data_IF_804865919859
#
_entry.id   IF_804865919859
#
_cell.length_a   1.000
_cell.length_b   1.000
_cell.length_c   1.000
_cell.angle_alpha   90.00
_cell.angle_beta   90.00
_cell.angle_gamma   90.00
#
_symmetry.space_group_name_H-M   'P 1'
#
loop_
_entity.id
_entity.type
_entity.pdbx_description
1 polymer ?
#
# COMPACT_ATOMS: atom_id res chain seq x y z
N UNK A 1 15.07 30.86 17.63
CA UNK A 1 16.64 31.06 17.48
C UNK A 1 17.29 31.71 18.94
N UNK A 2 18.53 31.15 19.07
CA UNK A 2 19.01 31.91 20.57
C UNK A 2 18.63 31.37 21.94
N UNK A 3 17.68 30.45 21.86
CA UNK A 3 17.43 29.88 23.10
C UNK A 3 18.70 28.67 23.49
N UNK A 4 19.65 28.35 23.10
CA UNK A 4 20.63 28.18 23.46
C UNK A 4 20.52 27.02 23.64
N UNK A 5 19.86 25.92 22.66
CA UNK A 5 20.00 24.53 22.11
C UNK A 5 20.86 24.16 21.81
N UNK A 6 21.81 24.14 20.77
CA UNK A 6 23.20 24.12 20.20
C UNK A 6 24.22 24.10 21.46
N UNK A 7 24.03 24.49 22.58
CA UNK A 7 25.02 24.77 23.86
C UNK A 7 24.59 23.36 24.54
N UNK A 8 23.51 23.37 25.02
CA UNK A 8 22.65 22.25 25.42
C UNK A 8 23.25 20.75 25.35
N UNK A 9 23.66 20.76 23.66
CA UNK A 9 24.08 19.90 22.97
C UNK A 9 25.46 19.57 23.27
N UNK A 10 25.66 20.64 23.25
CA UNK A 10 27.32 20.64 23.45
C UNK A 10 27.82 20.20 25.21
N UNK A 11 26.81 20.61 25.80
CA UNK A 11 26.72 20.32 27.27
C UNK A 11 26.62 19.39 27.81
N UNK A 12 25.75 18.31 26.79
CA UNK A 12 25.50 16.93 26.76
C UNK A 12 27.06 16.00 26.15
N UNK A 13 27.38 16.41 25.08
CA UNK A 13 29.05 15.82 24.64
C UNK A 13 29.99 15.96 25.67
N UNK A 14 30.03 17.38 26.13
CA UNK A 14 30.86 17.37 26.47
C UNK A 14 32.30 18.18 25.75
N UNK A 15 31.79 18.57 24.14
CA UNK A 15 33.13 19.27 23.37
C UNK A 15 31.96 19.59 22.75
N UNK A 16 32.73 21.11 21.87
CA UNK A 16 32.44 22.13 20.81
C UNK A 16 32.24 21.33 19.61
N UNK A 17 31.20 20.69 19.19
CA UNK A 17 30.93 20.20 17.54
C UNK A 17 30.01 20.56 16.53
N UNK A 18 28.91 21.81 17.56
CA UNK A 18 28.16 22.40 16.73
C UNK A 18 28.53 23.43 15.89
N UNK A 19 28.27 24.09 14.74
CA UNK A 19 28.37 25.23 14.22
C UNK A 19 27.43 25.97 14.90
N UNK A 20 28.69 27.43 15.11
CA UNK A 20 28.17 28.09 16.01
C UNK A 20 28.51 30.16 14.91
N UNK A 21 27.41 30.67 15.30
CA UNK A 21 27.26 31.87 14.39
C UNK A 21 26.01 32.82 14.66
N UNK A 22 26.04 34.18 13.78
CA UNK A 22 24.55 34.81 14.61
C UNK A 22 23.76 35.11 12.66
N UNK A 23 22.42 34.51 13.09
CA UNK A 23 21.70 34.23 11.84
C UNK A 23 21.19 32.35 12.50
N UNK A 24 20.77 31.83 11.05
CA UNK A 24 20.03 30.70 11.17
C UNK A 24 21.64 29.87 10.82
N UNK A 25 21.96 29.06 12.22
CA UNK A 25 23.36 28.19 12.03
C UNK A 25 22.70 27.03 11.53
N UNK A 26 22.04 26.60 12.16
CA UNK A 26 21.45 24.64 12.14
C UNK A 26 20.32 24.97 10.73
N UNK A 27 20.77 24.87 9.41
CA UNK A 27 20.12 24.70 8.00
C UNK A 27 19.59 23.70 7.89
N UNK A 28 19.73 22.16 8.32
CA UNK A 28 19.69 20.60 8.51
C UNK A 28 19.68 20.23 9.87
N UNK A 29 18.47 19.54 9.88
CA UNK A 29 18.67 18.37 10.67
C UNK A 29 19.85 17.57 10.75
N UNK A 30 19.94 17.69 12.62
CA UNK A 30 21.28 17.15 13.01
C UNK A 30 20.63 15.74 13.71
N UNK A 31 21.56 14.69 13.23
CA UNK A 31 21.13 13.20 13.65
C UNK A 31 22.41 12.93 14.61
N UNK A 32 22.90 13.03 15.67
CA UNK A 32 23.41 12.81 16.40
C UNK A 32 23.16 12.18 17.12
N UNK A 33 24.17 11.10 17.38
CA UNK A 33 24.44 9.77 18.19
C UNK A 33 25.66 9.76 19.15
N UNK A 34 25.55 9.78 20.64
CA UNK A 34 26.47 9.32 21.23
C UNK A 34 26.15 7.90 21.52
N UNK A 35 27.97 7.27 21.70
CA UNK A 35 27.61 5.89 21.63
C UNK A 35 28.73 6.13 22.99
N UNK A 36 28.17 5.30 24.33
CA UNK A 36 28.98 5.26 25.47
C UNK A 36 29.72 3.91 24.96
N UNK A 37 31.33 4.16 24.96
CA UNK A 37 32.69 3.30 24.40
C UNK A 37 33.44 3.22 26.21
N UNK A 38 33.00 1.69 26.13
CA UNK A 38 34.24 1.45 27.44
C UNK A 38 35.47 1.47 27.34
N UNK A 39 36.63 1.67 27.91
CA UNK A 39 38.06 1.96 27.96
C UNK A 39 38.39 0.37 27.23
N UNK A 40 38.13 -0.85 27.84
CA UNK A 40 38.03 -2.38 27.25
C UNK A 40 37.32 -2.31 26.01
N UNK A 41 37.06 -1.82 25.30
CA UNK A 41 35.63 -2.17 24.23
C UNK A 41 35.98 -1.20 23.35
N UNK A 42 36.91 -0.26 23.38
CA UNK A 42 37.90 0.39 22.13
C UNK A 42 38.68 -0.30 21.87
N UNK A 43 39.16 -1.09 22.39
CA UNK A 43 40.18 -2.29 21.54
C UNK A 43 39.88 -3.13 20.91
N UNK A 44 38.31 -3.52 21.18
CA UNK A 44 37.91 -4.43 19.97
C UNK A 44 36.94 -4.13 19.21
N UNK A 45 36.03 -2.56 19.19
CA UNK A 45 35.65 -2.24 18.15
C UNK A 45 36.19 -2.03 16.91
N UNK A 46 38.01 -1.91 16.69
CA UNK A 46 39.28 -1.86 16.11
C UNK A 46 39.56 -3.22 15.34
N UNK A 47 38.07 -4.14 14.74
CA UNK A 47 38.23 -4.74 13.71
C UNK A 47 38.36 -5.08 12.58
N UNK A 48 38.65 -3.75 12.11
CA UNK A 48 39.13 -3.35 10.61
C UNK A 48 39.83 -2.32 10.42
N UNK A 49 40.97 -3.00 10.33
CA UNK A 49 42.56 -2.49 9.74
C UNK A 49 43.36 -1.15 10.46
N UNK A 50 42.62 -0.47 10.90
CA UNK A 50 43.72 0.97 12.21
C UNK A 50 43.45 0.63 13.45
N UNK A 51 44.64 0.60 14.08
CA UNK A 51 44.13 0.70 15.65
C UNK A 51 43.99 2.58 15.94
N UNK A 52 43.04 2.56 16.14
CA UNK A 52 42.19 3.84 16.76
C UNK A 52 42.56 3.99 17.95
N UNK A 53 44.16 4.66 18.29
CA UNK A 53 44.63 5.13 19.97
C UNK A 53 43.91 6.40 20.30
N UNK A 54 42.54 6.58 19.96
CA UNK A 54 42.03 7.64 20.30
C UNK A 54 40.87 7.22 21.50
N UNK A 55 41.19 8.14 22.53
CA UNK A 55 39.86 8.55 23.88
C UNK A 55 38.63 8.79 23.26
N UNK A 56 38.28 9.53 21.99
CA UNK A 56 37.09 10.23 22.03
C UNK A 56 37.24 10.50 19.94
N UNK A 57 36.37 10.37 19.39
CA UNK A 57 36.10 10.28 18.07
C UNK A 57 34.59 10.32 17.14
N UNK A 58 34.90 10.73 16.19
CA UNK A 58 33.49 10.56 15.38
C UNK A 58 33.28 10.16 14.33
N UNK A 59 32.24 9.66 13.45
CA UNK A 59 32.42 9.03 12.43
C UNK A 59 30.56 9.63 11.70
N UNK A 60 30.84 10.29 10.21
CA UNK A 60 29.58 10.69 9.75
C UNK A 60 29.01 9.47 8.81
N UNK A 61 27.99 9.59 8.81
CA UNK A 61 27.30 8.46 7.60
C UNK A 61 28.11 8.62 6.13
N UNK A 62 28.18 9.25 5.58
CA UNK A 62 27.82 10.27 4.18
C UNK A 62 29.33 9.82 3.59
N UNK A 63 30.60 9.89 5.15
CA UNK A 63 31.97 9.45 4.75
C UNK A 63 31.92 8.20 5.09
N UNK A 64 31.29 7.61 4.85
CA UNK A 64 31.37 5.87 5.24
C UNK A 64 32.45 5.70 6.25
N UNK A 65 33.64 5.39 6.21
CA UNK A 65 34.81 5.10 7.08
C UNK A 65 35.64 5.72 7.39
N UNK A 66 35.66 7.31 7.13
CA UNK A 66 36.19 8.33 7.54
C UNK A 66 36.47 8.17 9.11
N UNK A 67 37.32 8.53 9.95
CA UNK A 67 37.38 8.26 11.44
C UNK A 67 37.85 9.83 11.96
N UNK A 68 36.77 10.57 12.74
CA UNK A 68 37.21 11.91 12.93
C UNK A 68 38.13 12.40 14.42
N UNK A 69 39.17 12.77 14.58
CA UNK A 69 39.60 12.77 16.39
C UNK A 69 39.46 13.67 16.52
N UNK A 70 39.51 14.84 15.90
CA UNK A 70 39.67 16.58 16.05
C UNK A 70 38.52 16.58 15.64
N UNK A 71 37.60 17.30 17.21
CA UNK A 71 36.43 18.10 16.99
C UNK A 71 36.22 19.38 16.26
N UNK A 72 37.14 19.97 15.56
CA UNK A 72 36.84 21.11 14.78
C UNK A 72 36.93 20.69 13.40
N UNK A 73 37.55 19.63 13.35
CA UNK A 73 36.98 19.11 11.42
C UNK A 73 35.76 18.50 11.79
N UNK A 74 35.03 17.54 12.54
CA UNK A 74 33.81 17.33 12.82
C UNK A 74 32.80 18.31 12.71
N UNK A 75 33.30 19.84 13.24
CA UNK A 75 32.33 20.87 13.09
C UNK A 75 32.71 21.40 11.72
N UNK A 76 33.61 21.80 11.30
CA UNK A 76 33.89 21.90 10.23
C UNK A 76 33.57 21.25 8.51
N UNK A 77 32.92 19.82 9.06
CA UNK A 77 32.02 18.79 8.17
C UNK A 77 31.18 18.87 8.18
N UNK A 78 30.40 19.05 9.27
CA UNK A 78 28.70 19.41 9.76
C UNK A 78 28.56 21.03 8.40
N UNK A 79 29.43 22.28 8.54
CA UNK A 79 29.48 23.38 7.72
C UNK A 79 29.48 23.02 6.38
N UNK A 80 30.24 21.78 6.10
CA UNK A 80 30.58 22.25 4.51
C UNK A 80 29.27 21.04 3.97
N UNK A 81 28.81 20.25 4.91
CA UNK A 81 27.95 19.00 4.12
C UNK A 81 26.33 19.67 4.10
N UNK A 82 25.83 20.63 5.28
CA UNK A 82 25.45 21.74 5.29
C UNK A 82 25.08 22.59 4.07
N UNK A 83 26.20 23.19 3.79
CA UNK A 83 27.07 24.22 2.50
C UNK A 83 26.10 22.97 1.06
N UNK A 84 27.16 21.97 1.43
CA UNK A 84 26.57 20.97 -0.03
C UNK A 84 25.00 21.17 -0.16
N UNK A 85 24.75 20.91 0.14
CA UNK A 85 23.14 20.94 -0.43
C UNK A 85 22.23 21.56 0.12
N UNK A 86 21.95 22.61 1.07
CA UNK A 86 21.50 23.74 1.26
C UNK A 86 21.80 25.33 0.26
N UNK A 87 23.27 25.04 -0.09
CA UNK A 87 23.42 25.86 -0.88
C UNK A 87 24.23 27.45 0.04
N UNK A 88 25.01 28.18 -0.47
CA UNK A 88 25.14 29.62 0.24
C UNK A 88 24.29 30.24 0.41
N UNK A 89 23.03 29.91 -0.24
CA UNK A 89 21.44 31.26 -0.35
C UNK A 89 20.45 30.63 1.03
N UNK A 90 21.13 29.72 2.44
CA UNK A 90 20.38 30.28 3.17
C UNK A 90 19.08 29.41 3.06
N UNK A 91 18.99 28.49 2.57
CA UNK A 91 18.39 27.35 2.46
C UNK A 91 17.52 26.77 3.30
N UNK A 92 16.87 25.82 3.54
CA UNK A 92 16.46 24.95 4.36
C UNK A 92 16.49 23.23 3.78
N UNK A 93 17.01 22.36 4.21
CA UNK A 93 16.72 20.87 3.65
C UNK A 93 15.95 20.13 4.68
N UNK A 94 15.01 19.14 4.96
CA UNK A 94 14.98 18.01 5.40
C UNK A 94 15.86 17.12 5.69
N UNK A 95 16.70 16.56 4.52
CA UNK A 95 17.67 15.78 4.58
C UNK A 95 18.51 15.81 5.67
N UNK A 96 18.74 15.11 6.66
CA UNK A 96 19.31 14.86 7.74
C UNK A 96 20.96 14.71 8.39
N UNK A 97 21.81 15.68 8.36
CA UNK A 97 23.08 15.13 8.68
C UNK A 97 23.37 14.11 10.02
N UNK A 98 24.14 12.60 9.83
CA UNK A 98 23.89 11.59 10.55
C UNK A 98 25.50 11.78 11.30
N UNK A 99 25.63 11.85 12.40
CA UNK A 99 26.58 12.18 13.15
C UNK A 99 26.63 10.98 14.35
N UNK A 100 27.97 9.96 14.51
CA UNK A 100 28.18 9.53 15.91
C UNK A 100 29.46 9.84 16.34
N UNK A 101 29.68 9.70 17.61
CA UNK A 101 30.10 10.38 18.67
C UNK A 101 30.32 9.45 19.79
N UNK A 102 32.00 8.56 19.33
CA UNK A 102 32.11 7.78 20.40
C UNK A 102 32.87 8.60 21.40
N UNK A 103 32.52 8.27 22.86
CA UNK A 103 33.76 8.65 24.07
C UNK A 103 33.17 7.47 25.83
N UNK A 104 33.73 7.83 26.33
CA UNK A 104 33.54 7.02 27.35
C UNK A 104 33.12 7.93 28.64
N UNK A 105 33.13 9.42 28.61
CA UNK A 105 32.57 10.70 29.23
C UNK A 105 31.46 10.71 28.66
N UNK A 106 30.50 10.34 27.78
CA UNK A 106 28.74 10.30 27.24
C UNK A 106 28.37 8.76 27.68
N UNK A 107 27.11 9.32 27.60
CA UNK A 107 25.47 8.41 27.61
C UNK A 107 25.15 8.13 26.83
N UNK A 108 25.24 6.84 26.58
CA UNK A 108 23.93 6.22 24.92
C UNK A 108 22.78 7.05 24.77
N UNK A 109 22.92 8.01 23.76
CA UNK A 109 21.93 9.14 23.25
C UNK A 109 21.57 9.54 22.20
N UNK A 110 20.56 9.39 21.39
CA UNK A 110 20.47 9.57 19.95
C UNK A 110 19.62 11.73 20.65
N UNK A 111 20.02 11.85 20.26
CA UNK A 111 19.87 13.43 19.92
C UNK A 111 19.26 14.13 18.58
N UNK A 112 18.43 14.69 17.89
CA UNK A 112 17.81 15.49 16.48
C UNK A 112 17.77 16.77 16.89
N UNK A 113 19.14 17.52 16.36
CA UNK A 113 19.14 18.81 16.30
C UNK A 113 18.24 19.23 15.25
N UNK A 114 17.40 20.50 15.47
CA UNK A 114 16.55 21.07 14.38
C UNK A 114 16.93 22.69 14.27
N UNK A 115 16.40 23.00 13.37
CA UNK A 115 16.63 24.61 12.91
C UNK A 115 15.91 25.11 13.78
N UNK A 116 16.14 26.44 14.49
CA UNK A 116 15.60 27.47 15.35
C UNK A 116 14.47 28.39 14.97
N UNK A 117 13.28 28.46 15.13
CA UNK A 117 12.07 28.90 14.78
C UNK A 117 12.59 30.65 14.90
N UNK A 118 12.33 30.87 13.72
CA UNK A 118 12.62 32.52 13.11
C UNK A 118 11.08 32.72 12.56
N UNK A 119 10.84 34.61 12.97
CA UNK A 119 9.60 35.03 12.86
C UNK A 119 9.71 35.76 11.94
N UNK A 120 11.43 35.92 11.24
CA UNK A 120 11.50 37.36 9.95
C UNK A 120 12.68 36.35 9.54
N UNK A 121 11.97 36.40 7.65
CA UNK A 121 13.43 36.32 6.82
C UNK A 121 14.23 36.88 7.04
N UNK A 122 15.47 36.56 7.13
CA UNK A 122 16.79 37.19 6.88
C UNK A 122 17.94 37.10 5.53
N UNK A 123 17.66 37.95 4.96
CA UNK A 123 18.78 37.63 3.87
C UNK A 123 18.11 37.44 3.19
N UNK A 124 18.78 36.33 2.01
CA UNK A 124 18.06 35.98 0.63
C UNK A 124 17.33 34.50 1.53
N UNK A 125 16.57 33.95 2.57
CA UNK A 125 15.25 33.67 3.09
C UNK A 125 13.90 33.63 2.24
N UNK A 126 13.44 32.50 1.94
CA UNK A 126 12.12 32.72 1.66
C UNK A 126 11.24 32.74 2.66
N UNK A 127 10.10 34.08 2.09
CA UNK A 127 9.18 34.26 2.77
C UNK A 127 8.59 33.74 3.87
N UNK A 128 8.38 32.26 3.20
CA UNK A 128 7.83 31.11 3.78
C UNK A 128 8.73 30.20 3.88
N UNK A 129 9.57 30.83 5.24
CA UNK A 129 11.35 30.12 5.75
C UNK A 129 10.05 29.65 7.35
N UNK A 130 9.47 30.40 8.05
CA UNK A 130 9.14 29.53 9.24
C UNK A 130 8.10 29.05 8.97
N UNK A 131 7.29 28.63 7.72
CA UNK A 131 6.23 28.00 7.95
C UNK A 131 7.16 26.60 7.34
N UNK A 132 8.28 26.41 6.60
CA UNK A 132 9.24 25.48 6.39
C UNK A 132 9.58 25.09 7.40
N UNK A 133 10.24 25.84 8.24
CA UNK A 133 11.04 25.69 9.28
C UNK A 133 9.99 24.39 10.83
N UNK A 134 9.16 25.27 10.54
CA UNK A 134 7.78 24.75 11.28
C UNK A 134 7.51 23.48 10.54
N UNK A 135 7.42 22.93 9.34
CA UNK A 135 6.79 21.97 8.73
C UNK A 135 7.79 20.74 9.30
N UNK A 136 8.91 21.49 8.79
CA UNK A 136 9.84 20.08 9.68
C UNK A 136 10.22 19.75 11.07
N UNK A 137 10.06 20.57 11.95
CA UNK A 137 10.07 20.23 12.78
C UNK A 137 9.16 19.17 13.70
N UNK A 138 7.68 19.43 12.60
CA UNK A 138 6.21 18.94 12.61
C UNK A 138 6.68 17.45 12.12
N UNK A 139 7.63 16.95 11.47
CA UNK A 139 7.54 15.77 11.02
C UNK A 139 8.49 15.23 11.31
N UNK A 140 9.50 15.27 12.48
CA UNK A 140 10.12 14.76 14.00
C UNK A 140 9.60 14.74 14.96
N UNK A 141 8.93 15.96 15.38
CA UNK A 141 8.11 15.88 16.88
C UNK A 141 6.41 14.98 16.65
N UNK A 142 5.79 14.74 15.39
CA UNK A 142 4.89 14.32 15.46
C UNK A 142 5.04 12.96 15.53
N UNK A 143 6.06 12.61 15.51
CA UNK A 143 6.13 11.17 15.75
C UNK A 143 6.03 10.49 16.94
N UNK A 144 4.74 9.64 17.83
CA UNK A 144 4.57 9.77 19.01
C UNK A 144 5.76 8.88 20.15
N UNK A 145 6.46 8.00 18.81
CA UNK A 145 7.99 7.53 19.61
C UNK A 145 8.98 8.39 19.73
N UNK A 146 9.05 9.70 20.03
CA UNK A 146 9.76 10.71 20.12
C UNK A 146 9.51 11.19 21.66
N UNK A 147 10.55 12.21 22.16
CA UNK A 147 10.71 12.73 23.39
C UNK A 147 11.32 14.09 22.64
N UNK A 148 10.43 15.01 23.21
CA UNK A 148 10.42 16.79 22.64
C UNK A 148 11.08 17.19 23.84
N UNK A 149 12.39 17.74 23.47
CA UNK A 149 13.33 18.80 24.27
C UNK A 149 12.70 20.23 24.02
N UNK A 150 11.89 20.87 24.75
CA UNK A 150 11.50 22.07 24.86
C UNK A 150 12.11 22.90 25.57
N UNK A 151 13.65 23.68 24.43
CA UNK A 151 14.51 24.24 25.31
C UNK A 151 14.29 25.91 25.04
N UNK A 152 13.87 26.35 26.25
CA UNK A 152 14.00 28.10 26.17
C UNK A 152 14.27 28.70 27.32
N UNK A 153 15.17 29.82 26.78
CA UNK A 153 15.75 30.66 27.36
C UNK A 153 14.87 31.65 28.97
N UNK A 154 15.88 31.55 30.08
CA UNK A 154 15.30 32.34 31.14
C UNK A 154 14.94 33.75 31.41
N UNK A 155 15.50 34.32 30.39
CA UNK A 155 15.09 35.90 30.55
C UNK A 155 14.44 36.16 29.87
N UNK A 156 13.47 35.05 29.09
CA UNK A 156 12.12 35.32 27.87
C UNK A 156 10.72 34.64 28.91
N UNK A 157 9.63 35.22 28.35
CA UNK A 157 8.32 34.56 29.08
C UNK A 157 8.07 33.65 28.21
N UNK A 158 8.29 32.60 30.09
CA UNK A 158 8.10 30.94 29.51
C UNK A 158 6.76 30.73 28.73
N UNK A 159 5.59 31.83 28.98
CA UNK A 159 4.21 31.46 28.14
C UNK A 159 4.37 31.62 27.16
N UNK A 160 5.19 32.53 26.35
CA UNK A 160 4.96 32.70 25.12
C UNK A 160 6.08 31.90 24.74
N UNK A 161 6.64 30.72 25.10
CA UNK A 161 7.45 30.23 24.54
C UNK A 161 6.97 29.08 23.22
N UNK A 162 7.57 29.28 21.89
CA UNK A 162 7.51 29.02 20.47
C UNK A 162 7.67 27.08 20.43
N UNK A 163 8.88 26.91 21.33
CA UNK A 163 8.81 25.32 21.53
C UNK A 163 7.71 24.91 22.23
N UNK A 164 7.26 25.18 23.20
CA UNK A 164 6.38 24.92 24.18
C UNK A 164 4.72 24.63 23.58
N UNK A 165 4.55 26.25 22.98
CA UNK A 165 3.49 26.00 21.61
C UNK A 165 3.47 25.12 20.73
N UNK A 166 4.33 24.78 19.94
CA UNK A 166 4.78 23.77 18.81
C UNK A 166 4.47 22.22 19.50
N UNK A 167 5.06 21.82 20.51
CA UNK A 167 4.93 20.85 21.62
C UNK A 167 3.82 20.37 21.53
N UNK A 168 2.62 21.68 22.58
CA UNK A 168 1.51 21.20 22.69
C UNK A 168 0.64 21.26 21.31
N UNK A 169 1.44 21.37 20.26
CA UNK A 169 0.18 20.49 19.13
C UNK A 169 0.24 19.54 18.54
N UNK A 170 1.60 18.93 18.97
CA UNK A 170 1.71 17.35 18.79
C UNK A 170 1.41 16.47 20.35
N UNK A 171 1.87 17.51 21.45
CA UNK A 171 1.68 16.34 23.02
C UNK A 171 1.02 17.46 23.95
N UNK A 172 -0.38 17.52 23.69
CA UNK A 172 -0.82 18.57 23.94
C UNK A 172 -1.17 18.34 25.77
N UNK A 173 -1.09 17.32 26.29
CA UNK A 173 -0.56 16.71 27.78
C UNK A 173 0.60 16.61 28.30
N UNK A 174 1.29 17.33 27.49
CA UNK A 174 2.69 16.81 27.68
C UNK A 174 3.52 15.83 27.84
N UNK A 175 3.17 14.54 27.66
CA UNK A 175 3.46 13.11 28.68
C UNK A 175 4.80 12.79 28.05
N UNK A 176 4.99 13.37 26.64
CA UNK A 176 6.63 13.09 25.76
C UNK A 176 7.11 14.50 25.97
N UNK A 177 6.86 15.84 26.60
CA UNK A 177 7.56 16.62 26.74
C UNK A 177 8.29 16.90 27.77
N UNK A 178 9.68 17.40 27.67
CA UNK A 178 10.46 17.78 29.02
C UNK A 178 10.84 18.94 28.32
N UNK A 179 10.39 20.27 29.23
CA UNK A 179 11.56 21.56 29.24
C UNK A 179 12.73 21.83 29.72
N UNK A 180 13.47 22.29 29.15
CA UNK A 180 15.09 22.85 29.26
C UNK A 180 14.89 24.65 29.36
N UNK A 181 15.10 24.98 30.91
CA UNK A 181 15.71 26.09 30.74
C UNK A 181 17.05 26.51 30.80
N UNK A 182 17.20 26.94 29.74
CA UNK A 182 18.83 27.63 29.55
C UNK A 182 18.42 28.80 30.26
N UNK A 183 20.11 29.79 30.48
CA UNK A 183 20.30 31.05 31.06
C UNK A 183 19.58 32.00 32.33
N UNK A 184 19.64 30.89 33.11
CA UNK A 184 19.40 31.43 34.47
C UNK A 184 19.78 32.27 34.86
N UNK A 185 21.47 32.57 34.51
CA UNK A 185 22.22 33.06 35.20
C UNK A 185 21.79 35.43 34.58
N UNK A 186 21.02 34.72 33.75
CA UNK A 186 21.19 36.26 32.72
C UNK A 186 19.28 36.77 33.40
N UNK A 187 19.06 36.07 34.20
CA UNK A 187 17.48 36.63 34.38
C UNK A 187 17.73 37.95 35.70
N UNK A 188 16.54 38.51 35.64
CA UNK A 188 16.94 40.10 35.64
C UNK A 188 17.39 39.88 37.29
N UNK A 189 17.67 40.80 37.94
CA UNK A 189 18.36 41.00 39.33
C UNK A 189 16.75 41.25 40.23
N UNK A 190 16.82 40.44 41.55
CA UNK A 190 15.17 40.38 41.83
C UNK A 190 13.81 39.10 41.48
N UNK A 191 14.34 38.70 40.09
CA UNK A 191 13.47 38.01 39.39
C UNK A 191 13.79 36.16 39.61
N UNK A 192 13.30 35.50 40.00
CA UNK A 192 13.77 34.08 39.53
C UNK A 192 12.78 33.12 38.71
N UNK A 193 13.27 31.81 38.44
CA UNK A 193 12.58 31.09 38.31
C UNK A 193 11.84 29.75 38.91
N UNK A 194 12.21 29.79 39.97
CA UNK A 194 11.79 29.02 40.95
C UNK A 194 9.84 28.54 40.66
N UNK A 195 8.80 29.10 40.57
CA UNK A 195 8.03 28.67 40.20
C UNK A 195 7.57 27.96 38.98
N UNK A 196 8.68 28.41 37.75
CA UNK A 196 8.92 27.82 36.31
C UNK A 196 9.21 26.57 37.00
N UNK A 197 10.47 26.34 37.50
CA UNK A 197 10.72 24.88 37.61
C UNK A 197 10.28 24.26 38.43
N UNK A 198 9.28 24.71 39.64
CA UNK A 198 8.28 23.87 40.23
C UNK A 198 7.09 23.52 39.59
N UNK A 199 7.19 23.82 38.11
CA UNK A 199 5.57 23.95 37.22
C UNK A 199 4.64 24.19 37.96
N UNK A 200 4.65 25.30 38.28
CA UNK A 200 3.29 25.47 38.85
C UNK A 200 2.73 26.38 37.88
N UNK A 201 3.74 27.18 37.03
CA UNK A 201 3.56 28.40 35.42
C UNK A 201 3.27 27.31 34.21
N UNK A 202 3.97 26.10 34.29
CA UNK A 202 3.92 25.28 33.20
C UNK A 202 3.57 24.00 33.31
N UNK A 203 2.05 23.52 33.14
CA UNK A 203 2.74 21.65 33.64
C UNK A 203 3.05 20.86 31.88
N UNK A 204 4.28 19.82 32.68
CA UNK A 204 5.07 19.65 31.59
C UNK A 204 4.85 17.99 32.39
N UNK A 205 4.22 16.99 31.90
CA UNK A 205 4.89 15.64 32.72
C UNK A 205 6.01 15.07 32.83
N UNK A 206 6.71 15.23 31.99
CA UNK A 206 8.69 14.90 32.27
C UNK A 206 9.31 15.87 32.91
N UNK A 207 8.56 16.87 33.65
CA UNK A 207 9.17 17.62 34.39
C UNK A 207 10.31 18.95 33.55
N UNK A 208 10.52 19.86 34.76
CA UNK A 208 11.64 21.03 33.99
C UNK A 208 12.90 21.27 34.85
N UNK A 209 14.02 21.14 34.18
CA UNK A 209 15.28 20.87 34.04
C UNK A 209 15.85 22.66 33.40
N UNK A 210 16.54 23.29 34.77
CA UNK A 210 17.30 24.31 34.36
C UNK A 210 18.67 24.03 33.97
N UNK A 211 19.27 24.55 33.07
CA UNK A 211 20.76 24.47 33.02
C UNK A 211 21.69 25.98 32.81
N UNK A 212 22.55 25.90 32.96
CA UNK A 212 23.83 27.18 33.06
C UNK A 212 24.62 26.98 31.86
N UNK A 213 24.83 27.60 30.66
CA UNK A 213 25.85 27.34 29.77
C UNK A 213 26.62 28.42 29.78
N UNK A 214 27.90 28.07 29.03
CA UNK A 214 29.09 29.34 28.46
C UNK A 214 28.03 30.25 28.03
N UNK A 215 28.28 31.70 28.01
CA UNK A 215 27.87 32.87 27.29
C UNK A 215 28.90 32.87 26.34
N UNK A 216 28.69 34.20 25.41
CA UNK A 216 29.44 34.36 24.33
C UNK A 216 30.84 34.86 24.85
N UNK A 217 30.82 35.65 25.42
CA UNK A 217 32.35 35.70 26.41
C UNK A 217 33.38 34.58 27.00
N UNK A 218 32.50 33.99 27.50
CA UNK A 218 33.19 32.33 27.89
C UNK A 218 33.62 31.83 26.74
N UNK A 219 32.85 32.09 25.64
CA UNK A 219 33.39 30.81 24.09
C UNK A 219 34.52 31.53 23.43
N UNK A 220 34.51 32.79 24.00
CA UNK A 220 35.50 33.77 22.76
C UNK A 220 36.96 33.11 23.81
N UNK A 221 36.80 33.38 25.33
CA UNK A 221 37.92 33.06 25.99
C UNK A 221 38.37 31.31 26.19
N UNK A 222 37.48 30.80 25.30
CA UNK A 222 37.47 29.12 25.41
C UNK A 222 37.92 28.33 26.16
N UNK A 223 36.56 29.14 27.45
CA UNK A 223 36.45 28.01 28.52
C UNK A 223 35.48 27.09 28.23
N UNK A 224 36.36 26.19 29.05
CA UNK A 224 35.97 24.10 28.97
C UNK A 224 34.88 24.45 29.50
N UNK A 225 33.90 23.25 28.70
CA UNK A 225 32.87 22.65 28.87
C UNK A 225 33.08 22.19 30.54
N UNK A 226 33.72 21.34 31.12
CA UNK A 226 34.19 20.78 32.46
C UNK A 226 34.15 21.80 33.34
N UNK A 227 34.93 22.98 32.87
CA UNK A 227 35.14 24.16 34.02
C UNK A 227 33.52 24.85 33.89
N UNK A 228 32.50 25.12 32.91
CA UNK A 228 31.61 25.64 33.03
C UNK A 228 30.41 24.68 33.72
N UNK A 229 30.45 23.18 33.88
CA UNK A 229 29.49 22.92 34.63
C UNK A 229 30.22 22.94 36.50
N UNK A 230 30.85 23.13 36.22
CA UNK A 230 31.66 23.33 38.00
C UNK A 230 30.88 25.29 38.19
N UNK A 231 30.96 25.43 37.10
CA UNK A 231 30.44 27.13 37.82
C UNK A 231 28.95 27.19 37.55
N UNK A 232 28.22 26.56 36.83
CA UNK A 232 26.90 25.64 36.51
C UNK A 232 26.45 25.32 38.02
N UNK A 233 26.88 24.42 38.64
CA UNK A 233 26.82 23.76 40.14
C UNK A 233 27.11 24.43 40.73
N UNK A 234 27.76 25.19 41.25
CA UNK A 234 28.53 26.88 41.98
C UNK A 234 27.10 27.89 42.13
N UNK A 235 26.69 28.02 41.30
CA UNK A 235 25.74 28.71 40.51
C UNK A 235 24.15 28.69 41.09
N UNK A 236 24.34 27.39 40.93
CA UNK A 236 22.73 26.47 41.62
C UNK A 236 22.25 26.44 43.10
N UNK A 237 23.80 25.78 43.59
CA UNK A 237 23.81 25.85 44.81
C UNK A 237 23.55 27.01 45.30
N UNK A 238 24.22 28.67 44.97
CA UNK A 238 24.20 29.54 45.73
C UNK A 238 23.12 29.74 45.39
N UNK A 239 21.94 30.22 44.37
CA UNK A 239 21.11 30.71 43.49
C UNK A 239 19.60 30.01 43.95
N UNK A 240 19.66 28.53 43.57
CA UNK A 240 19.11 27.63 43.63
C UNK A 240 18.72 26.15 44.66
N UNK A 241 19.43 26.58 46.10
CA UNK A 241 19.81 25.55 46.94
C UNK A 241 19.06 24.03 47.09
N UNK A 242 17.54 24.50 47.14
CA UNK A 242 16.39 23.63 47.29
C UNK A 242 16.44 22.51 45.89
N UNK A 243 16.88 23.30 44.97
CA UNK A 243 16.52 22.38 43.33
C UNK A 243 17.74 22.16 42.48
N UNK A 244 19.22 22.58 42.98
CA UNK A 244 20.72 22.38 42.89
C UNK A 244 20.18 20.87 42.25
N UNK A 245 20.18 20.01 43.04
CA UNK A 245 20.07 18.75 42.78
C UNK A 245 19.00 17.95 41.48
N UNK A 246 18.01 18.60 41.82
CA UNK A 246 17.01 18.55 40.67
C UNK A 246 17.53 19.15 39.01
N UNK A 247 18.66 20.38 38.58
CA UNK A 247 18.84 20.83 38.22
C UNK A 247 20.30 20.75 37.61
N UNK A 248 20.91 21.44 36.00
CA UNK A 248 21.97 21.26 35.68
C UNK A 248 22.09 20.27 34.80
N UNK A 249 23.39 20.52 34.20
CA UNK A 249 23.59 19.63 32.57
C UNK A 249 23.75 17.82 33.12
N UNK A 250 24.76 18.08 34.26
CA UNK A 250 24.69 16.67 34.92
C UNK A 250 23.19 15.44 34.91
N UNK A 251 22.38 16.27 35.60
CA UNK A 251 21.01 15.97 35.80
C UNK A 251 19.92 16.08 35.11
N UNK A 252 20.18 16.53 34.00
CA UNK A 252 19.64 16.74 32.76
C UNK A 252 20.22 15.35 31.84
N UNK A 253 21.22 14.67 31.55
CA UNK A 253 21.73 13.53 30.93
C UNK A 253 21.55 12.14 31.34
N UNK A 254 21.68 12.26 32.58
CA UNK A 254 20.80 11.09 33.44
C UNK A 254 19.06 10.59 33.69
N UNK A 255 18.31 12.05 33.68
CA UNK A 255 17.13 12.09 33.19
C UNK A 255 16.55 11.91 31.81
N UNK A 256 17.91 12.38 30.89
CA UNK A 256 17.12 11.93 29.26
C UNK A 256 17.77 10.77 28.95
N UNK A 257 18.90 10.07 29.61
CA UNK A 257 18.93 8.31 29.31
C UNK A 257 18.20 7.88 30.09
N UNK A 258 17.70 7.98 30.99
CA UNK A 258 16.45 7.37 31.75
C UNK A 258 14.72 7.09 31.23
N UNK A 259 14.81 8.58 30.71
CA UNK A 259 13.73 8.70 29.95
C UNK A 259 13.70 8.36 28.30
N UNK A 260 14.49 8.27 27.85
CA UNK A 260 15.00 7.30 26.27
C UNK A 260 14.41 5.78 26.77
N UNK A 261 15.69 5.07 27.38
CA UNK A 261 15.35 3.83 27.89
C UNK A 261 13.55 3.49 28.40
N UNK A 262 13.37 4.12 29.08
CA UNK A 262 11.82 3.92 29.21
C UNK A 262 11.23 3.80 28.55
N UNK A 263 11.14 5.10 27.51
CA UNK A 263 10.40 5.08 26.10
C UNK A 263 10.28 4.06 25.06
N UNK A 264 11.99 3.82 25.23
CA UNK A 264 12.00 2.50 23.93
C UNK A 264 11.28 1.68 24.84
N UNK A 265 11.26 1.25 26.01
CA UNK A 265 11.05 -0.27 26.50
C UNK A 265 9.19 -0.14 26.26
N UNK A 266 8.76 1.07 26.69
CA UNK A 266 7.52 1.36 26.18
C UNK A 266 6.79 0.94 24.67
N UNK A 267 7.62 1.39 23.81
CA UNK A 267 7.28 1.43 22.40
C UNK A 267 7.90 0.29 21.76
N UNK A 268 8.76 -0.52 22.27
CA UNK A 268 9.07 -1.93 21.57
C UNK A 268 8.05 -2.74 21.63
N UNK A 269 7.00 -3.39 22.30
CA UNK A 269 6.13 -3.74 21.96
C UNK A 269 5.27 -3.47 21.02
N UNK A 270 4.96 -2.50 20.21
CA UNK A 270 4.15 -1.50 19.77
C UNK A 270 4.60 -1.67 18.20
N UNK A 271 6.01 -1.63 18.12
CA UNK A 271 6.65 -1.22 16.85
C UNK A 271 7.36 -2.55 16.62
N UNK A 272 7.05 -3.88 17.45
CA UNK A 272 7.17 -5.15 16.93
C UNK A 272 5.69 -5.59 16.40
N UNK A 273 4.58 -5.67 16.60
CA UNK A 273 3.26 -5.67 16.33
C UNK A 273 3.44 -4.83 15.20
N UNK A 274 3.45 -3.95 14.93
CA UNK A 274 3.73 -3.16 13.58
C UNK A 274 4.68 -3.31 12.31
N UNK A 275 6.05 -3.90 12.87
CA UNK A 275 6.45 -4.65 11.83
C UNK A 275 5.70 -5.85 11.32
N UNK A 276 5.12 -6.53 12.46
CA UNK A 276 4.96 -7.93 11.86
C UNK A 276 3.52 -7.74 11.19
N UNK A 277 2.91 -6.82 11.25
CA UNK A 277 1.67 -6.27 10.50
C UNK A 277 2.07 -6.02 8.76
N UNK A 278 3.33 -5.17 9.17
CA UNK A 278 3.78 -4.48 7.89
C UNK A 278 4.48 -6.14 6.82
N UNK A 279 4.61 -6.60 7.51
CA UNK A 279 5.53 -7.92 7.16
C UNK A 279 4.84 -9.27 6.65
N UNK A 280 3.57 -9.01 7.23
CA UNK A 280 2.27 -10.02 6.76
C UNK A 280 1.74 -9.12 5.63
N UNK A 281 1.31 -7.77 5.60
CA UNK A 281 0.84 -7.08 4.25
C UNK A 281 2.30 -7.59 2.86
N UNK A 282 3.09 -7.12 3.40
CA UNK A 282 3.91 -7.33 2.17
C UNK A 282 4.14 -8.74 1.61
N UNK A 283 3.75 -9.55 2.57
CA UNK A 283 3.97 -11.00 2.60
C UNK A 283 2.96 -11.15 1.40
N UNK A 284 1.03 -11.11 1.66
CA UNK A 284 0.33 -11.22 1.32
C UNK A 284 0.42 -10.70 -0.28
N UNK A 285 0.91 -8.96 -0.22
CA UNK A 285 1.25 -8.37 -1.80
C UNK A 285 2.25 -9.53 -2.73
N UNK A 286 3.12 -10.41 -1.98
CA UNK A 286 4.04 -10.67 -2.85
C UNK A 286 3.48 -12.37 -3.24
N UNK A 287 2.68 -12.79 -2.03
CA UNK A 287 1.99 -14.14 -3.12
C UNK A 287 0.88 -13.50 -3.81
N UNK A 288 0.33 -12.46 -3.98
CA UNK A 288 -0.52 -12.04 -4.99
C UNK A 288 0.17 -11.77 -6.20
N UNK A 289 1.55 -11.60 -6.73
CA UNK A 289 2.50 -11.23 -7.59
C UNK A 289 3.23 -12.89 -7.85
N UNK A 290 2.47 -14.08 -7.00
CA UNK A 290 2.78 -15.33 -7.21
C UNK A 290 4.55 -15.66 -7.34
N UNK A 291 4.77 -17.02 -7.54
CA UNK A 291 6.59 -17.44 -7.55
C UNK A 291 7.55 -16.92 -8.47
N UNK A 292 8.73 -16.65 -8.25
CA UNK A 292 9.80 -16.80 -9.04
C UNK A 292 9.88 -18.14 -10.31
N UNK A 293 9.83 -17.66 -11.42
CA UNK A 293 9.98 -18.73 -12.45
C UNK A 293 11.24 -18.89 -12.21
N UNK A 294 11.42 -20.04 -11.85
CA UNK A 294 12.55 -21.07 -11.43
C UNK A 294 12.64 -22.07 -12.50
N UNK A 295 11.73 -23.29 -13.02
CA UNK A 295 11.22 -23.70 -14.52
C UNK A 295 10.09 -23.53 -15.07
N UNK A 296 10.20 -22.85 -16.22
CA UNK A 296 10.27 -22.19 -17.47
C UNK A 296 8.50 -23.38 -17.97
N UNK A 297 9.32 -24.58 -18.01
CA UNK A 297 8.66 -25.80 -18.64
C UNK A 297 7.44 -26.38 -17.64
N UNK A 298 7.90 -26.15 -16.58
CA UNK A 298 6.90 -26.88 -15.46
C UNK A 298 5.74 -26.01 -15.36
N UNK A 299 6.29 -24.36 -14.83
CA UNK A 299 5.23 -23.13 -14.91
C UNK A 299 4.44 -23.40 -16.18
N UNK A 300 4.65 -23.45 -17.20
CA UNK A 300 4.09 -23.38 -18.38
C UNK A 300 2.87 -24.64 -18.22
N UNK A 301 3.40 -25.50 -17.87
CA UNK A 301 2.31 -26.72 -17.88
C UNK A 301 1.28 -26.41 -16.82
N UNK A 302 1.75 -26.23 -15.57
CA UNK A 302 1.07 -26.13 -14.59
C UNK A 302 -0.45 -24.34 -14.91
N UNK A 303 0.24 -23.71 -15.80
CA UNK A 303 -0.85 -22.54 -15.86
C UNK A 303 -1.93 -23.20 -17.01
N UNK A 304 -1.65 -23.90 -18.16
CA UNK A 304 -2.34 -24.49 -19.02
C UNK A 304 -3.12 -25.42 -18.55
N UNK A 305 -2.51 -26.36 -17.31
CA UNK A 305 -3.60 -27.42 -16.85
C UNK A 305 -4.72 -26.76 -16.00
N UNK A 306 -3.97 -25.52 -15.42
CA UNK A 306 -4.98 -25.43 -14.60
C UNK A 306 -6.20 -24.32 -15.04
N UNK A 307 -6.04 -23.62 -16.44
CA UNK A 307 -6.63 -22.72 -17.40
C UNK A 307 -7.46 -24.03 -17.75
N UNK A 308 -7.07 -25.04 -18.32
CA UNK A 308 -8.19 -25.76 -18.45
C UNK A 308 -9.41 -27.33 -17.78
N UNK A 309 -8.32 -26.81 -16.29
CA UNK A 309 -9.33 -27.42 -15.64
C UNK A 309 -10.54 -26.36 -15.32
N UNK A 310 -10.15 -25.29 -15.22
CA UNK A 310 -11.09 -23.81 -15.07
C UNK A 310 -12.60 -23.62 -16.05
N UNK A 311 -11.82 -23.72 -17.22
CA UNK A 311 -12.80 -24.20 -18.48
C UNK A 311 -13.58 -25.15 -18.55
N UNK A 312 -13.30 -25.99 -18.10
CA UNK A 312 -14.07 -27.49 -17.75
C UNK A 312 -15.44 -27.20 -17.09
N UNK A 313 -14.19 -27.09 -15.78
CA UNK A 313 -15.10 -26.87 -14.35
C UNK A 313 -16.35 -25.55 -14.61
N UNK A 314 -15.87 -24.71 -15.55
CA UNK A 314 -16.97 -23.67 -16.03
C UNK A 314 -18.34 -24.00 -16.73
N UNK A 315 -17.86 -24.78 -17.61
CA UNK A 315 -18.89 -25.70 -18.42
C UNK A 315 -19.96 -26.82 -17.42
N UNK A 316 -19.16 -27.31 -16.33
CA UNK A 316 -19.96 -28.45 -15.56
C UNK A 316 -20.28 -28.10 -14.34
N UNK A 317 -20.35 -26.22 -13.98
CA UNK A 317 -20.95 -25.81 -12.86
C UNK A 317 -20.15 -25.74 -11.77
N UNK A 318 -19.06 -26.61 -11.28
CA UNK A 318 -18.41 -26.95 -10.73
C UNK A 318 -17.16 -25.90 -10.39
N UNK A 319 -16.96 -24.69 -10.86
CA UNK A 319 -15.74 -23.93 -11.10
C UNK A 319 -16.05 -23.64 -9.61
N UNK A 320 -14.44 -23.47 -8.84
CA UNK A 320 -14.50 -22.18 -7.52
C UNK A 320 -15.19 -20.98 -7.27
N UNK A 321 -15.13 -20.13 -8.57
CA UNK A 321 -15.67 -19.02 -8.77
C UNK A 321 -17.28 -19.01 -9.40
N UNK A 322 -18.12 -19.30 -8.41
CA UNK A 322 -19.79 -18.48 -9.55
C UNK A 322 -19.71 -17.34 -9.36
N UNK A 323 -19.97 -16.92 -10.58
CA UNK A 323 -20.48 -15.23 -10.38
C UNK A 323 -22.37 -15.21 -10.57
N UNK A 324 -22.21 -14.54 -9.64
CA UNK A 324 -23.40 -14.09 -8.69
C UNK A 324 -24.64 -13.17 -9.75
N UNK A 325 -24.30 -12.48 -10.64
CA UNK A 325 -24.48 -11.68 -10.94
C UNK A 325 -25.03 -11.81 -12.76
N UNK A 326 -24.58 -12.57 -13.55
CA UNK A 326 -25.04 -12.88 -14.51
C UNK A 326 -24.86 -14.89 -14.84
N UNK A 327 -26.45 -15.30 -15.49
CA UNK A 327 -26.17 -16.30 -15.70
C UNK A 327 -24.96 -17.01 -17.31
N UNK A 328 -24.10 -17.63 -16.53
CA UNK A 328 -22.83 -17.86 -17.39
C UNK A 328 -22.20 -19.30 -17.45
N UNK A 329 -21.82 -19.89 -18.15
CA UNK A 329 -21.30 -21.01 -18.45
C UNK A 329 -22.25 -22.28 -18.54
N UNK A 330 -21.93 -23.17 -17.44
CA UNK A 330 -23.10 -24.95 -18.31
C UNK A 330 -24.35 -24.10 -17.62
N UNK A 331 -25.30 -23.41 -17.34
CA UNK A 331 -26.42 -22.98 -16.70
C UNK A 331 -26.74 -22.14 -18.04
N UNK A 332 -26.12 -21.51 -18.25
CA UNK A 332 -26.52 -20.68 -19.58
C UNK A 332 -27.12 -21.53 -20.58
N UNK A 333 -25.81 -22.25 -21.19
CA UNK A 333 -25.71 -23.29 -21.94
C UNK A 333 -27.26 -23.73 -21.91
N UNK A 334 -28.03 -24.29 -20.83
CA UNK A 334 -28.89 -25.39 -20.33
C UNK A 334 -30.01 -24.74 -20.29
N UNK A 335 -29.77 -22.94 -19.86
CA UNK A 335 -30.94 -22.01 -20.55
C UNK A 335 -31.13 -21.99 -21.91
N UNK A 336 -30.44 -21.71 -22.88
CA UNK A 336 -30.43 -21.90 -24.14
C UNK A 336 -31.00 -22.63 -24.70
N UNK A 337 -30.53 -23.94 -24.48
CA UNK A 337 -31.44 -25.18 -25.10
C UNK A 337 -33.33 -25.13 -24.38
N UNK A 338 -33.20 -25.02 -23.38
CA UNK A 338 -34.70 -24.91 -22.63
C UNK A 338 -35.19 -23.85 -23.07
N UNK A 339 -35.06 -22.78 -22.49
CA UNK A 339 -35.97 -21.65 -22.46
C UNK A 339 -35.79 -20.65 -23.86
N UNK A 340 -34.71 -20.34 -24.56
CA UNK A 340 -34.04 -20.05 -25.54
C UNK A 340 -34.68 -20.88 -27.06
N UNK A 341 -34.59 -21.87 -27.28
CA UNK A 341 -34.38 -23.25 -28.45
C UNK A 341 -36.01 -23.47 -28.06
N UNK A 342 -36.07 -24.41 -26.87
CA UNK A 342 -37.78 -24.72 -27.01
C UNK A 342 -38.40 -23.58 -27.32
N UNK A 343 -38.33 -22.70 -26.30
CA UNK A 343 -39.68 -21.95 -26.68
C UNK A 343 -39.45 -21.49 -28.19
N UNK A 344 -38.49 -21.16 -29.15
CA UNK A 344 -38.38 -20.90 -30.27
C UNK A 344 -38.90 -22.01 -31.02
N UNK A 345 -38.69 -23.30 -31.19
CA UNK A 345 -39.53 -24.22 -31.59
C UNK A 345 -40.88 -24.55 -31.57
N UNK A 346 -41.07 -24.14 -30.25
CA UNK A 346 -43.03 -24.25 -30.22
C UNK A 346 -43.61 -23.06 -30.79
N UNK A 347 -42.84 -22.29 -30.77
CA UNK A 347 -43.36 -20.75 -31.69
C UNK A 347 -43.27 -20.82 -33.34
N UNK A 348 -42.93 -21.90 -33.61
CA UNK A 348 -43.27 -22.74 -35.07
C UNK A 348 -44.27 -23.23 -35.21
N UNK A 349 -45.11 -22.45 -36.15
CA UNK A 349 -46.74 -23.24 -36.34
C UNK A 349 -46.80 -23.97 -37.00
N UNK A 350 -47.25 -25.01 -36.70
CA UNK A 350 -47.59 -26.38 -37.49
C UNK A 350 -47.69 -26.23 -39.14
N UNK A 351 -49.06 -25.42 -38.54
CA UNK A 351 -50.16 -24.84 -39.95
C UNK A 351 -49.54 -23.82 -40.79
N UNK A 352 -48.20 -22.97 -40.74
CA UNK A 352 -48.07 -21.60 -41.08
C UNK A 352 -47.45 -22.02 -42.48
N UNK A 353 -48.07 -21.04 -43.67
CA UNK A 353 -48.21 -21.25 -44.45
C UNK A 353 -48.64 -22.51 -45.52
N UNK A 354 -49.40 -23.15 -44.63
CA UNK A 354 -50.32 -23.83 -45.47
C UNK A 354 -51.99 -23.36 -45.46
N UNK A 355 -52.39 -22.88 -46.67
CA UNK A 355 -53.54 -22.66 -46.78
C UNK A 355 -53.86 -23.76 -47.66
N UNK A 356 -55.70 -23.72 -47.15
CA UNK A 356 -56.45 -24.68 -48.06
C UNK A 356 -56.36 -24.39 -49.33
N UNK A 357 -55.93 -23.36 -49.95
CA UNK A 357 -56.01 -23.66 -51.53
C UNK A 357 -54.67 -23.93 -51.82
N UNK A 358 -53.85 -23.71 -51.18
CA UNK A 358 -52.37 -24.56 -51.64
C UNK A 358 -52.19 -26.15 -51.12
N UNK A 359 -52.98 -26.15 -50.39
CA UNK A 359 -53.37 -27.94 -49.91
C UNK A 359 -53.98 -28.54 -50.66
N UNK A 360 -55.21 -27.97 -51.38
CA UNK A 360 -55.87 -27.91 -52.50
C UNK A 360 -54.87 -28.08 -53.89
N UNK A 361 -54.14 -27.30 -54.02
CA UNK A 361 -53.26 -27.40 -55.28
C UNK A 361 -52.22 -28.48 -55.38
N UNK A 362 -52.15 -28.38 -54.45
CA UNK A 362 -50.94 -29.85 -53.87
C UNK A 362 -51.74 -30.96 -54.14
N UNK A 363 -52.48 -31.34 -53.57
CA UNK A 363 -53.49 -32.40 -53.83
C UNK A 363 -53.87 -32.71 -55.30
N UNK A 364 -54.42 -31.81 -56.11
CA UNK A 364 -54.71 -31.59 -57.66
C UNK A 364 -52.83 -32.20 -58.07
N UNK A 365 -51.94 -31.16 -58.09
CA UNK A 365 -50.81 -31.08 -58.58
C UNK A 365 -50.47 -33.29 -58.38
N UNK A 366 -50.41 -33.29 -56.98
CA UNK A 366 -50.11 -35.00 -56.72
C UNK A 366 -51.03 -36.00 -58.15
N UNK A 367 -52.18 -35.69 -57.57
CA UNK A 367 -52.81 -36.61 -59.03
C UNK A 367 -52.31 -36.63 -60.09
N UNK A 368 -52.07 -35.56 -60.76
CA UNK A 368 -51.34 -35.34 -62.00
C UNK A 368 -52.44 -35.43 -63.38
N UNK A 369 -52.27 -35.89 -64.29
CA UNK A 369 -52.97 -35.84 -65.63
C UNK A 369 -54.57 -36.62 -65.31
N UNK A 370 -54.32 -37.89 -64.40
CA UNK A 370 -54.81 -38.74 -64.51
C UNK A 370 -56.46 -38.67 -63.37
N UNK A 371 -57.62 -38.97 -63.97
CA UNK A 371 -58.83 -39.22 -62.73
C UNK A 371 -58.12 -39.81 -61.37
N UNK A 372 -58.51 -39.67 -60.24
CA UNK A 372 -58.10 -40.12 -58.59
C UNK A 372 -59.73 -40.13 -58.42
N UNK A 373 -59.80 -41.47 -57.53
CA UNK A 373 -60.91 -41.93 -56.66
C UNK A 373 -60.92 -41.38 -54.96
N UNK A 374 -59.17 -41.47 -55.01
CA UNK A 374 -59.04 -40.87 -53.46
C UNK A 374 -57.95 -40.10 -53.59
N UNK A 375 -57.80 -38.92 -52.36
CA UNK A 375 -56.88 -38.29 -52.09
C UNK A 375 -55.15 -38.77 -51.94
N UNK A 376 -54.31 -38.81 -53.01
CA UNK A 376 -53.06 -39.11 -52.59
C UNK A 376 -51.68 -39.00 -51.07
N UNK A 377 -51.47 -40.04 -50.74
CA UNK A 377 -50.36 -39.70 -49.76
C UNK A 377 -49.43 -38.49 -49.49
N UNK A 378 -49.25 -38.96 -50.90
CA UNK A 378 -47.76 -37.92 -51.33
C UNK A 378 -48.34 -36.19 -51.17
N UNK A 379 -49.53 -36.16 -51.46
CA UNK A 379 -49.73 -34.80 -50.75
C UNK A 379 -49.09 -33.99 -49.63
N UNK A 380 -49.84 -34.94 -48.79
CA UNK A 380 -49.24 -35.14 -47.04
C UNK A 380 -47.72 -35.01 -46.80
N UNK A 381 -47.29 -36.20 -47.53
CA UNK A 381 -45.84 -35.98 -47.52
C UNK A 381 -44.85 -34.75 -47.88
N UNK A 382 -45.37 -34.35 -48.78
CA UNK A 382 -44.83 -32.92 -49.32
C UNK A 382 -44.89 -31.72 -48.69
N UNK A 383 -46.12 -31.64 -47.87
CA UNK A 383 -46.72 -30.63 -47.45
C UNK A 383 -45.51 -30.71 -45.86
N UNK A 384 -45.58 -31.95 -45.50
CA UNK A 384 -45.06 -31.99 -43.67
C UNK A 384 -43.99 -31.68 -43.93
N UNK A 385 -42.77 -32.35 -45.49
CA UNK A 385 -41.26 -31.91 -45.30
C UNK A 385 -41.41 -30.39 -45.68
N UNK A 386 -42.41 -29.33 -46.42
CA UNK A 386 -42.27 -28.31 -46.03
C UNK A 386 -42.07 -27.74 -44.55
N UNK A 387 -43.05 -28.43 -43.72
CA UNK A 387 -42.92 -27.75 -41.91
C UNK A 387 -42.00 -28.28 -41.38
N UNK A 388 -41.41 -29.45 -41.73
CA UNK A 388 -40.25 -29.96 -41.00
C UNK A 388 -39.18 -29.14 -41.30
N UNK A 389 -39.08 -28.47 -42.87
CA UNK A 389 -37.69 -27.96 -42.82
C UNK A 389 -37.62 -26.50 -42.45
N UNK A 390 -38.37 -26.06 -41.97
CA UNK A 390 -38.52 -25.14 -41.38
C UNK A 390 -37.77 -24.88 -39.93
N UNK A 391 -37.72 -25.98 -39.03
CA UNK A 391 -37.28 -26.18 -37.83
C UNK A 391 -35.61 -26.79 -37.99
N UNK A 392 -35.20 -26.40 -39.61
CA UNK A 392 -33.46 -26.22 -39.61
C UNK A 392 -32.86 -24.73 -39.28
N UNK A 393 -33.48 -23.81 -39.47
CA UNK A 393 -33.15 -22.83 -39.11
C UNK A 393 -32.63 -22.53 -37.42
N UNK A 394 -33.75 -22.54 -36.88
CA UNK A 394 -34.08 -22.16 -35.17
C UNK A 394 -32.79 -23.41 -34.55
N UNK A 395 -32.47 -25.05 -34.95
CA UNK A 395 -31.64 -25.62 -35.03
C UNK A 395 -30.47 -25.08 -35.30
N UNK A 396 -30.21 -24.94 -36.20
CA UNK A 396 -28.45 -23.97 -36.68
C UNK A 396 -28.46 -22.67 -35.57
N UNK A 397 -29.41 -21.79 -35.54
CA UNK A 397 -29.42 -20.44 -34.84
C UNK A 397 -28.78 -21.13 -33.12
N UNK A 398 -29.48 -22.21 -32.64
CA UNK A 398 -28.97 -22.53 -31.14
C UNK A 398 -27.37 -22.78 -31.02
N UNK A 399 -27.01 -24.09 -32.13
CA UNK A 399 -25.83 -23.93 -32.46
C UNK A 399 -24.54 -22.57 -32.42
N UNK A 400 -25.11 -21.50 -33.10
CA UNK A 400 -24.29 -20.59 -33.24
C UNK A 400 -24.95 -19.73 -31.56
N UNK A 401 -25.79 -19.87 -31.03
CA UNK A 401 -26.08 -19.23 -29.60
C UNK A 401 -24.63 -20.09 -28.45
N UNK A 402 -24.85 -21.49 -28.33
CA UNK A 402 -24.35 -21.85 -28.08
C UNK A 402 -22.29 -21.64 -27.96
N UNK A 403 -22.05 -21.30 -29.11
CA UNK A 403 -20.66 -21.25 -29.83
C UNK A 403 -20.31 -19.62 -28.86
N UNK A 404 -21.11 -19.19 -28.96
CA UNK A 404 -21.13 -17.56 -28.29
C UNK A 404 -21.19 -17.67 -27.02
N UNK A 405 -22.10 -18.39 -26.25
CA UNK A 405 -21.25 -19.07 -25.01
C UNK A 405 -20.33 -19.61 -24.45
N UNK A 406 -19.80 -20.83 -25.29
CA UNK A 406 -18.20 -21.25 -24.92
C UNK A 406 -17.36 -19.98 -25.32
N UNK A 407 -17.27 -19.22 -26.40
CA UNK A 407 -16.48 -18.13 -26.35
C UNK A 407 -16.31 -16.79 -25.18
N UNK A 408 -17.69 -16.96 -24.29
CA UNK A 408 -17.78 -15.93 -23.30
C UNK A 408 -17.24 -16.64 -22.30
N UNK A 409 -17.30 -18.27 -21.88
CA UNK A 409 -16.37 -19.00 -20.99
C UNK A 409 -15.33 -18.24 -21.09
N UNK A 410 -14.43 -18.49 -22.38
CA UNK A 410 -13.01 -18.10 -22.35
C UNK A 410 -12.66 -16.59 -21.17
N UNK A 411 -13.66 -15.57 -21.69
CA UNK A 411 -13.42 -14.23 -21.12
C UNK A 411 -13.48 -14.53 -19.30
N UNK A 412 -14.82 -14.89 -19.04
CA UNK A 412 -15.34 -15.37 -17.81
C UNK A 412 -13.54 -16.45 -17.04
N UNK A 413 -13.13 -17.14 -17.19
CA UNK A 413 -11.76 -17.65 -17.02
C UNK A 413 -10.60 -16.44 -17.26
N UNK A 414 -10.52 -16.21 -17.99
CA UNK A 414 -9.64 -14.95 -17.88
C UNK A 414 -9.70 -13.80 -17.03
N UNK A 415 -10.65 -13.61 -16.44
CA UNK A 415 -11.05 -12.70 -15.23
C UNK A 415 -10.44 -13.39 -13.62
N UNK A 416 -10.49 -14.62 -13.77
CA UNK A 416 -10.03 -15.04 -12.72
C UNK A 416 -9.36 -16.05 -12.04
N UNK A 417 -8.53 -16.81 -13.22
CA UNK A 417 -7.21 -17.09 -13.53
C UNK A 417 -6.45 -16.71 -13.75
N UNK A 418 -6.36 -15.18 -13.72
CA UNK A 418 -5.73 -14.42 -14.80
C UNK A 418 -4.32 -13.22 -13.31
N UNK A 419 -4.46 -13.28 -12.08
CA UNK A 419 -3.39 -13.17 -11.43
C UNK A 419 -1.89 -13.40 -11.79
N UNK A 420 -2.04 -14.64 -12.26
CA UNK A 420 -0.42 -15.80 -12.66
C UNK A 420 -0.76 -15.29 -13.99
N UNK A 421 -1.31 -15.69 -15.33
CA UNK A 421 -1.74 -15.56 -16.29
C UNK A 421 -1.16 -14.12 -16.98
N UNK A 422 -1.56 -13.29 -16.05
CA UNK A 422 -1.46 -11.57 -16.89
C UNK A 422 -0.04 -11.60 -16.52
N UNK A 423 0.83 -12.48 -15.86
CA UNK A 423 2.37 -11.79 -15.66
C UNK A 423 2.96 -12.43 -17.15
N UNK A 424 2.10 -12.95 -18.08
CA UNK A 424 2.35 -13.66 -19.38
C UNK A 424 1.25 -13.56 -20.24
N UNK A 425 1.34 -12.05 -21.27
CA UNK A 425 0.27 -11.36 -21.88
C UNK A 425 0.50 -12.17 -22.86
N UNK A 426 1.28 -12.78 -23.90
CA UNK A 426 1.60 -13.35 -24.95
C UNK A 426 1.09 -14.85 -24.48
N UNK A 427 1.44 -15.50 -23.43
CA UNK A 427 0.86 -16.72 -23.44
C UNK A 427 -0.63 -16.63 -23.32
N UNK A 428 -1.52 -15.68 -21.91
CA UNK A 428 -2.73 -15.46 -22.33
C UNK A 428 -3.47 -15.73 -23.75
N UNK A 429 -3.28 -14.56 -24.31
CA UNK A 429 -3.49 -14.22 -25.82
C UNK A 429 -3.16 -15.36 -27.06
N UNK A 430 -2.46 -16.32 -26.74
CA UNK A 430 -2.14 -17.16 -27.30
C UNK A 430 -3.29 -18.34 -26.98
N UNK A 431 -2.97 -19.01 -25.58
CA UNK A 431 -4.62 -20.29 -24.95
C UNK A 431 -6.20 -19.30 -25.60
N UNK A 432 -6.12 -17.97 -25.63
CA UNK A 432 -7.08 -17.67 -26.25
C UNK A 432 -7.56 -18.41 -27.68
N UNK A 433 -6.54 -17.63 -28.23
CA UNK A 433 -6.84 -17.64 -29.62
C UNK A 433 -6.66 -19.66 -29.76
N UNK A 434 -5.94 -20.09 -29.66
CA UNK A 434 -5.98 -21.73 -29.69
C UNK A 434 -7.89 -22.20 -29.19
N UNK A 435 -8.17 -22.17 -28.09
CA UNK A 435 -9.28 -22.05 -27.47
C UNK A 435 -10.26 -21.68 -28.83
N UNK A 436 -9.92 -20.48 -29.33
CA UNK A 436 -11.50 -20.22 -30.11
C UNK A 436 -10.90 -20.91 -31.35
N UNK A 437 -9.93 -21.12 -32.00
CA UNK A 437 -9.54 -21.68 -33.39
C UNK A 437 -10.42 -23.42 -33.23
N UNK A 438 -10.10 -23.84 -31.91
CA UNK A 438 -11.07 -25.37 -31.73
C UNK A 438 -12.44 -24.90 -31.86
N UNK A 439 -12.82 -24.08 -31.43
CA UNK A 439 -14.37 -23.46 -31.45
C UNK A 439 -14.52 -23.61 -32.81
N UNK A 440 -14.16 -22.58 -33.56
CA UNK A 440 -13.94 -22.87 -34.81
C UNK A 440 -13.89 -23.61 -35.78
N UNK A 441 -13.14 -24.42 -35.18
CA UNK A 441 -13.01 -26.23 -36.15
C UNK A 441 -13.86 -27.08 -35.84
N UNK A 442 -14.62 -26.87 -34.86
CA UNK A 442 -15.93 -27.99 -34.31
C UNK A 442 -17.07 -27.52 -34.41
N UNK A 443 -17.14 -25.92 -34.62
CA UNK A 443 -18.45 -25.69 -35.17
C UNK A 443 -19.27 -26.01 -36.66
N UNK A 444 -18.20 -26.27 -37.84
CA UNK A 444 -18.94 -26.92 -39.16
C UNK A 444 -19.52 -28.66 -38.91
N UNK A 445 -18.62 -29.32 -37.87
CA UNK A 445 -19.29 -30.66 -37.77
C UNK A 445 -20.46 -30.74 -37.02
N UNK A 446 -20.34 -29.66 -36.53
CA UNK A 446 -21.94 -29.85 -35.19
C UNK A 446 -22.91 -29.20 -36.04
N UNK A 447 -22.80 -27.97 -36.83
CA UNK A 447 -23.90 -28.00 -38.04
C UNK A 447 -24.26 -29.13 -39.01
N UNK A 448 -22.90 -29.54 -39.65
CA UNK A 448 -23.00 -31.26 -40.22
C UNK A 448 -24.36 -31.69 -39.70
N UNK A 449 -24.04 -32.20 -38.65
CA UNK A 449 -24.79 -33.12 -37.59
C UNK A 449 -26.33 -32.24 -37.61
N UNK A 450 -26.62 -31.11 -37.44
CA UNK A 450 -27.71 -30.56 -37.06
C UNK A 450 -28.48 -30.89 -38.19
N UNK A 451 -27.80 -30.22 -39.61
CA UNK A 451 -28.75 -30.48 -40.79
C UNK A 451 -29.11 -31.72 -41.07
N UNK A 452 -27.96 -32.32 -40.92
CA UNK A 452 -28.29 -34.60 -41.02
C UNK A 452 -29.59 -34.85 -40.21
N UNK A 453 -29.53 -34.28 -38.97
CA UNK A 453 -30.87 -34.56 -38.16
C UNK A 453 -32.04 -34.40 -39.04
N UNK A 454 -32.19 -33.00 -38.96
CA UNK A 454 -33.50 -32.53 -40.09
C UNK A 454 -33.82 -33.19 -41.38
N UNK A 455 -32.59 -33.63 -42.06
CA UNK A 455 -32.51 -34.05 -43.41
C UNK A 455 -33.02 -35.78 -42.91
N UNK A 456 -33.06 -36.50 -41.61
CA UNK A 456 -33.41 -38.14 -41.83
C UNK A 456 -34.54 -37.25 -41.86
N UNK A 457 -35.33 -36.43 -40.82
CA UNK A 457 -36.66 -36.38 -40.79
C UNK A 457 -37.36 -35.82 -42.20
N UNK A 458 -36.84 -35.47 -43.27
CA UNK A 458 -37.71 -35.34 -44.37
C UNK A 458 -37.30 -36.61 -45.51
N UNK A 459 -36.60 -37.56 -44.82
CA UNK A 459 -36.48 -38.42 -45.76
C UNK A 459 -37.52 -39.75 -46.03
N UNK A 460 -37.81 -39.74 -45.04
CA UNK A 460 -39.00 -40.78 -44.50
C UNK A 460 -39.76 -40.49 -43.24
N UNK A 461 -41.15 -40.11 -43.80
CA UNK A 461 -42.37 -40.10 -42.67
C UNK A 461 -42.98 -41.29 -42.80
N UNK A 462 -42.76 -41.75 -41.13
CA UNK A 462 -43.34 -43.00 -40.34
C UNK A 462 -44.90 -42.88 -40.10
N UNK A 463 -45.85 -43.21 -40.72
CA UNK A 463 -47.73 -42.95 -40.68
C UNK A 463 -47.80 -44.11 -39.70
N UNK A 464 -46.87 -45.59 -39.22
CA UNK A 464 -47.22 -46.38 -38.28
C UNK A 464 -46.17 -45.21 -36.88
N UNK A 465 -46.35 -44.20 -36.72
CA UNK A 465 -45.64 -43.87 -35.29
C UNK A 465 -46.33 -43.88 -34.36
N UNK A 466 -46.36 -44.48 -33.04
CA UNK A 466 -47.18 -44.69 -32.12
C UNK A 466 -48.33 -43.51 -31.77
N UNK A 467 -47.65 -42.36 -32.03
CA UNK A 467 -48.42 -40.91 -31.66
C UNK A 467 -49.29 -40.35 -33.00
N UNK A 468 -48.81 -40.91 -33.97
CA UNK A 468 -49.54 -41.20 -35.27
C UNK A 468 -50.97 -41.54 -35.48
N UNK A 469 -52.23 -41.30 -35.08
CA UNK A 469 -53.62 -41.87 -34.86
C UNK A 469 -54.08 -41.38 -36.39
N UNK A 470 -54.43 -42.53 -36.98
CA UNK A 470 -55.15 -42.55 -38.40
C UNK A 470 -56.34 -41.79 -38.64
N UNK A 471 -57.23 -41.47 -39.75
CA UNK A 471 -58.30 -40.48 -40.19
C UNK A 471 -59.08 -41.54 -40.19
N UNK A 472 -59.09 -42.50 -40.03
CA UNK A 472 -59.98 -43.70 -39.78
C UNK A 472 -60.39 -44.01 -38.40
N UNK A 473 -59.59 -44.22 -37.71
CA UNK A 473 -59.62 -43.55 -36.25
C UNK A 473 -60.90 -42.44 -35.33
N UNK A 474 -60.39 -41.14 -36.18
CA UNK A 474 -61.55 -40.47 -35.84
C UNK A 474 -62.57 -40.45 -36.41
N UNK A 475 -62.82 -40.78 -37.63
CA UNK A 475 -64.22 -40.90 -38.41
C UNK A 475 -64.85 -41.84 -37.38
N UNK A 476 -64.68 -42.89 -36.72
CA UNK A 476 -65.06 -44.16 -36.28
C UNK A 476 -65.75 -43.33 -34.90
N UNK A 477 -64.51 -42.65 -34.27
CA UNK A 477 -64.87 -42.46 -32.84
C UNK A 477 -66.68 -41.28 -33.11
N UNK A 478 -66.45 -40.50 -34.51
CA UNK A 478 -67.78 -39.47 -34.67
C UNK A 478 -68.45 -39.95 -35.35
N UNK A 479 -68.90 -41.29 -35.54
CA UNK A 479 -69.98 -42.61 -36.03
C UNK A 479 -70.46 -42.82 -34.82
N UNK A 480 -69.84 -43.42 -33.80
CA UNK A 480 -70.90 -43.60 -32.48
C UNK A 480 -71.28 -42.51 -31.63
N UNK A 481 -70.95 -41.41 -32.02
CA UNK A 481 -71.67 -39.89 -31.14
C UNK A 481 -73.02 -39.85 -32.12
N UNK A 482 -73.44 -40.33 -33.80
CA UNK A 482 -74.40 -40.35 -33.77
C UNK A 482 -75.11 -41.37 -33.93
N UNK A 483 -75.11 -41.82 -33.48
CA UNK A 483 -76.41 -43.34 -33.23
C UNK A 483 -77.36 -43.05 -32.22
#
# INVERSE_FOLDING_TARGET
QSSGKSSVLESLVGRDLLPRGTGVVTRRPLILQLVHVSPEDGRKTAGDENEIDAEEWGKFLHTKNKIYTDFDEIRQEIENETERISGNNKGISPEPIHLKIFSSNVVNLTLVDLPGMTKVPVGDQPKDIELQIRELILQFISNPNSIILAVTAANTDMATSEALKIAREVDPDGRRTLAVITKLDLMDAGTDAMDVLMGRVIPVKLGIIGVVNRSQLDINNKKSVADSIRDEYGFLQKKYPSLANRNGTKYLARTLNRLLMHHIRDCLPELKTRINVLAAQYQSLLNSYGEPVEDKSATLLQLITKFATEYCNTIEGTAKYIETSELCGGARICYIFHETFGRTLESVDPLGGLNTIDILTAIRNATGPRPALFVPEVSFELLVKRQIKRLEEPSLRCVELVHEEMQRIIQHCSNYSTQELLRFPKLHDAIVEVVTCLLRRRLPVTNEMVHNLVAIELAYINTKHPDFADASGLMNNNIEVRK
#
